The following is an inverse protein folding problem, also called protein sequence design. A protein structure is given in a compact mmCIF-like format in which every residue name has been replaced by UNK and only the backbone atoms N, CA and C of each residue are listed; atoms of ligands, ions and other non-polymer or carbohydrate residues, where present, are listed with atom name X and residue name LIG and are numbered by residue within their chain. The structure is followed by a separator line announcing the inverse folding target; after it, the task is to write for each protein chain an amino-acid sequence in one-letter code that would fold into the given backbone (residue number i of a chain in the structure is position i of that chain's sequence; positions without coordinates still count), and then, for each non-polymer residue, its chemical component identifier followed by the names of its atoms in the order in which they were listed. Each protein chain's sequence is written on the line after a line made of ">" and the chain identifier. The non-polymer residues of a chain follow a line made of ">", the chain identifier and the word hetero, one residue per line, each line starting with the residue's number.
data_IF_772571816920
#
_entry.id   IF_772571816920
#
_cell.length_a   1.000
_cell.length_b   1.000
_cell.length_c   1.000
_cell.angle_alpha   90.00
_cell.angle_beta   90.00
_cell.angle_gamma   90.00
#
_symmetry.space_group_name_H-M   'P 1'
#
loop_
_entity.id
_entity.type
_entity.pdbx_description
1 polymer ?
#
# COMPACT_ATOMS: atom_id res chain seq x y z
N UNK A 1 8.94 -56.71 -41.21
CA UNK A 1 8.50 -56.91 -40.27
C UNK A 1 8.90 -55.57 -38.64
N UNK A 2 8.52 -54.73 -38.62
CA UNK A 2 7.53 -53.96 -38.96
C UNK A 2 7.67 -52.14 -39.17
N UNK A 3 7.17 -51.92 -39.83
CA UNK A 3 7.19 -50.63 -40.56
C UNK A 3 7.05 -49.37 -39.54
N UNK A 4 7.52 -48.53 -39.37
CA UNK A 4 7.46 -47.15 -38.68
C UNK A 4 6.68 -46.07 -39.31
N UNK A 5 4.84 -46.03 -39.40
CA UNK A 5 4.48 -44.98 -39.83
C UNK A 5 4.73 -43.66 -38.99
N UNK A 6 5.06 -42.58 -40.33
CA UNK A 6 4.98 -41.32 -39.94
C UNK A 6 3.80 -40.37 -39.17
N UNK A 7 3.21 -39.95 -38.54
CA UNK A 7 2.43 -39.29 -38.09
C UNK A 7 2.10 -37.88 -38.46
N UNK A 8 1.88 -38.10 -39.87
CA UNK A 8 1.40 -36.34 -40.29
C UNK A 8 0.22 -35.80 -39.88
N UNK A 9 0.46 -34.63 -38.71
CA UNK A 9 -0.16 -33.83 -38.78
C UNK A 9 -0.79 -33.01 -39.78
N UNK A 10 -2.27 -32.97 -40.32
CA UNK A 10 -2.80 -32.25 -41.02
C UNK A 10 -2.59 -31.01 -40.76
N UNK A 11 -2.20 -29.90 -41.70
CA UNK A 11 -1.31 -28.32 -41.83
C UNK A 11 -2.83 -28.04 -41.83
N UNK A 12 -3.70 -28.09 -42.19
CA UNK A 12 -5.15 -27.41 -42.77
C UNK A 12 -5.97 -26.91 -40.92
N UNK A 13 -5.19 -27.86 -39.76
CA UNK A 13 -5.90 -27.13 -38.36
C UNK A 13 -4.93 -25.71 -37.62
N UNK A 14 -3.57 -25.86 -38.44
CA UNK A 14 -3.08 -24.65 -36.88
C UNK A 14 -3.78 -22.93 -37.78
N UNK A 15 -3.81 -22.83 -39.37
CA UNK A 15 -4.38 -21.74 -39.86
C UNK A 15 -5.74 -21.11 -38.74
N UNK A 16 -6.56 -21.73 -38.54
CA UNK A 16 -7.60 -21.39 -37.90
C UNK A 16 -7.67 -20.85 -36.48
N UNK A 17 -6.49 -21.37 -35.54
CA UNK A 17 -6.46 -20.68 -34.40
C UNK A 17 -5.43 -19.55 -34.12
N UNK A 18 -4.58 -19.03 -35.18
CA UNK A 18 -3.94 -18.46 -35.42
C UNK A 18 -4.56 -17.10 -35.51
N UNK A 19 -5.97 -17.29 -36.41
CA UNK A 19 -6.45 -16.17 -36.78
C UNK A 19 -7.88 -15.88 -35.59
N UNK A 20 -7.96 -16.07 -35.15
CA UNK A 20 -8.99 -16.19 -33.62
C UNK A 20 -8.39 -15.49 -32.97
N UNK A 21 -6.91 -15.87 -32.88
CA UNK A 21 -6.05 -15.04 -31.65
C UNK A 21 -5.86 -13.76 -32.25
N UNK A 22 -5.37 -13.15 -33.42
CA UNK A 22 -5.21 -12.06 -33.65
C UNK A 22 -6.69 -11.39 -33.26
N UNK A 23 -7.82 -11.65 -33.48
CA UNK A 23 -9.19 -10.47 -33.47
C UNK A 23 -9.48 -10.56 -31.66
N UNK A 24 -8.42 -10.90 -30.41
CA UNK A 24 -8.19 -10.95 -28.95
C UNK A 24 -7.41 -10.02 -29.11
N UNK A 25 -6.70 -10.09 -29.55
CA UNK A 25 -5.07 -8.60 -29.46
C UNK A 25 -5.06 -7.15 -29.81
N UNK A 26 -6.58 -6.75 -30.10
CA UNK A 26 -7.22 -5.70 -30.41
C UNK A 26 -6.45 -4.66 -29.55
N UNK A 27 -7.35 -4.97 -28.07
CA UNK A 27 -7.38 -4.51 -27.30
C UNK A 27 -6.15 -4.25 -25.98
N UNK A 28 -5.23 -4.66 -26.20
CA UNK A 28 -3.96 -4.68 -25.87
C UNK A 28 -3.11 -3.48 -26.04
N UNK A 29 -2.82 -2.65 -24.76
CA UNK A 29 -1.52 -1.43 -25.60
C UNK A 29 -2.82 -0.16 -26.00
N UNK A 30 -3.45 -0.06 -26.14
CA UNK A 30 -3.84 1.75 -26.26
C UNK A 30 -2.86 2.22 -24.36
N UNK A 31 -1.93 3.05 -24.31
CA UNK A 31 -1.82 3.68 -23.41
C UNK A 31 -2.96 4.52 -23.18
N UNK A 32 -3.73 4.29 -22.23
CA UNK A 32 -4.88 5.09 -21.72
C UNK A 32 -4.17 6.49 -20.85
N UNK A 33 -3.55 7.61 -21.53
CA UNK A 33 -2.79 8.77 -21.20
C UNK A 33 -3.18 9.28 -19.68
N UNK A 34 -4.77 8.42 -19.89
CA UNK A 34 -5.67 9.17 -19.07
C UNK A 34 -5.97 8.82 -17.61
N UNK A 35 -5.58 7.34 -17.60
CA UNK A 35 -5.54 6.93 -16.39
C UNK A 35 -4.57 7.45 -15.28
N UNK A 36 -5.38 7.32 -13.85
CA UNK A 36 -4.33 8.17 -12.44
C UNK A 36 -3.09 6.93 -12.55
N UNK A 37 -1.95 7.41 -11.85
CA UNK A 37 -1.26 6.90 -11.42
C UNK A 37 -1.31 6.26 -10.03
N UNK A 38 -0.51 5.10 -9.44
CA UNK A 38 -0.66 4.55 -8.39
C UNK A 38 0.65 4.84 -7.47
N UNK A 39 0.51 5.79 -6.24
CA UNK A 39 1.81 5.79 -5.14
C UNK A 39 1.29 4.92 -4.24
N UNK A 40 2.15 3.97 -4.00
CA UNK A 40 2.06 2.72 -2.78
C UNK A 40 3.18 3.33 -1.74
N UNK A 41 2.32 3.42 -0.56
CA UNK A 41 2.96 3.80 0.74
C UNK A 41 3.39 3.08 1.86
N UNK A 42 4.54 2.65 1.81
CA UNK A 42 4.60 1.53 3.01
C UNK A 42 4.50 2.21 4.49
N UNK A 43 4.19 0.85 5.46
CA UNK A 43 3.98 1.15 7.43
C UNK A 43 5.52 0.99 7.69
N UNK A 44 5.57 0.44 8.96
CA UNK A 44 7.01 0.61 9.39
C UNK A 44 8.05 -0.84 8.96
N UNK A 45 9.09 -0.20 8.74
CA UNK A 45 9.61 -1.21 8.29
C UNK A 45 10.11 -2.16 7.04
N UNK A 46 9.12 -1.41 6.38
CA UNK A 46 8.63 -1.59 4.47
C UNK A 46 9.65 -0.31 3.98
N UNK A 47 9.25 -1.26 2.37
CA UNK A 47 9.69 0.25 1.34
C UNK A 47 8.79 -0.61 0.60
N UNK A 48 9.28 -0.04 -0.28
CA UNK A 48 8.50 -0.14 -1.89
C UNK A 48 8.72 -1.21 -2.34
N UNK A 49 9.54 -1.90 -2.09
CA UNK A 49 9.59 -3.29 -2.28
C UNK A 49 8.95 -3.88 -2.14
N UNK A 50 8.16 -4.02 -0.96
CA UNK A 50 7.01 -4.77 -0.50
C UNK A 50 5.63 -4.69 -1.59
N UNK A 51 5.37 -4.04 -2.31
CA UNK A 51 4.44 -3.79 -3.23
C UNK A 51 4.85 -4.17 -4.58
N UNK A 52 6.02 -4.96 -4.67
CA UNK A 52 5.91 -5.18 -6.67
C UNK A 52 5.12 -6.57 -6.93
N UNK A 53 4.64 -7.06 -6.29
CA UNK A 53 3.47 -8.04 -6.92
C UNK A 53 2.18 -7.23 -7.09
N UNK A 54 2.00 -6.18 -6.53
CA UNK A 54 0.60 -5.40 -6.84
C UNK A 54 1.04 -4.53 -7.69
N UNK A 55 2.17 -3.88 -8.07
CA UNK A 55 2.59 -3.11 -8.78
C UNK A 55 2.75 -3.65 -9.93
N UNK A 56 3.35 -4.83 -10.47
CA UNK A 56 3.02 -5.87 -11.82
C UNK A 56 1.95 -5.65 -11.97
N UNK A 57 0.83 -5.85 -10.79
CA UNK A 57 -0.91 -6.67 -11.36
C UNK A 57 -1.14 -4.95 -11.99
N UNK A 58 -0.73 -4.15 -11.59
CA UNK A 58 -1.58 -2.77 -11.88
C UNK A 58 -0.81 -2.37 -13.12
N UNK A 59 0.34 -2.78 -12.99
CA UNK A 59 0.93 -2.06 -14.53
C UNK A 59 0.49 -3.40 -15.62
N UNK A 60 0.10 -4.64 -15.52
CA UNK A 60 -0.52 -5.65 -16.52
C UNK A 60 -2.23 -4.90 -17.11
N UNK A 61 -2.32 -4.09 -16.02
CA UNK A 61 -3.88 -4.09 -16.12
C UNK A 61 -4.04 -2.58 -16.53
N UNK A 62 -2.75 -2.14 -17.15
CA UNK A 62 -2.67 -0.78 -17.76
C UNK A 62 -2.61 0.24 -16.82
N UNK A 63 -2.15 0.75 -15.92
CA UNK A 63 -1.85 1.57 -14.93
C UNK A 63 -0.46 2.03 -13.96
N UNK A 64 0.19 3.55 -14.39
CA UNK A 64 1.38 3.10 -14.10
C UNK A 64 1.44 2.95 -12.18
N UNK A 65 2.00 2.56 -12.02
CA UNK A 65 2.03 2.20 -10.14
C UNK A 65 3.49 2.28 -9.78
N UNK A 66 4.02 2.93 -8.36
CA UNK A 66 5.21 2.32 -7.93
C UNK A 66 5.20 2.53 -6.31
N UNK A 67 6.05 2.26 -5.78
CA UNK A 67 5.99 1.83 -4.28
C UNK A 67 7.35 3.13 -4.25
N UNK A 68 7.08 3.70 -3.06
CA UNK A 68 7.92 4.97 -2.51
C UNK A 68 8.49 4.01 -1.24
N UNK A 69 10.07 4.50 -1.38
CA UNK A 69 10.63 4.50 -0.13
C UNK A 69 10.81 5.83 0.85
N UNK A 70 10.04 6.03 1.76
CA UNK A 70 10.39 7.05 2.70
C UNK A 70 11.76 7.21 3.60
N UNK A 71 12.03 8.27 4.05
CA UNK A 71 13.11 8.17 4.57
C UNK A 71 13.63 7.14 5.38
N UNK A 72 14.52 6.82 5.38
CA UNK A 72 14.57 5.84 6.14
C UNK A 72 14.24 4.42 6.20
N UNK A 73 13.85 4.41 4.98
CA UNK A 73 12.91 2.43 4.82
C UNK A 73 13.34 2.47 2.92
N UNK A 74 13.20 1.27 3.21
CA UNK A 74 13.76 0.37 1.64
C UNK A 74 15.00 0.59 1.67
N UNK A 75 15.82 0.96 0.39
CA UNK A 75 17.00 1.45 -0.34
C UNK A 75 17.50 2.84 0.40
N UNK A 76 16.39 3.40 1.34
CA UNK A 76 17.09 5.37 1.80
C UNK A 76 17.75 4.72 2.52
N UNK A 77 19.16 5.99 2.60
CA UNK A 77 20.10 5.29 3.40
C UNK A 77 20.60 6.13 5.20
N UNK A 78 19.34 7.26 5.07
CA UNK A 78 19.47 7.57 6.07
C UNK A 78 19.03 7.09 7.49
N UNK A 79 19.80 7.79 8.62
CA UNK A 79 20.32 6.67 9.67
C UNK A 79 18.83 7.22 10.65
N UNK A 80 17.70 6.09 10.84
CA UNK A 80 16.32 6.15 11.39
C UNK A 80 16.76 6.75 12.83
N UNK A 81 17.52 7.01 13.00
CA UNK A 81 18.10 8.11 14.45
C UNK A 81 18.40 9.42 14.16
N UNK A 82 18.29 10.13 13.04
CA UNK A 82 18.47 11.32 12.54
C UNK A 82 17.41 12.14 12.07
N UNK A 83 16.13 11.53 11.55
CA UNK A 83 15.07 12.21 11.04
C UNK A 83 14.00 12.32 12.44
N UNK A 84 13.91 13.82 12.21
CA UNK A 84 13.21 14.24 13.96
C UNK A 84 11.43 14.51 13.52
N UNK A 85 11.63 15.17 12.36
CA UNK A 85 10.48 15.45 11.88
C UNK A 85 9.93 14.72 10.73
N UNK A 86 7.97 15.24 10.48
CA UNK A 86 7.40 14.42 9.61
C UNK A 86 7.87 14.68 8.41
N UNK A 87 8.12 16.01 8.40
CA UNK A 87 8.42 16.84 6.95
C UNK A 87 9.71 16.06 6.34
N UNK A 88 10.79 15.39 7.02
CA UNK A 88 11.88 15.37 6.64
C UNK A 88 11.67 13.27 6.51
N UNK A 89 10.70 12.78 7.28
CA UNK A 89 10.29 11.38 7.17
C UNK A 89 9.52 11.63 5.34
N UNK A 90 8.53 12.24 5.44
CA UNK A 90 7.88 11.71 4.38
C UNK A 90 8.55 13.03 3.10
N UNK A 91 9.68 13.30 3.15
CA UNK A 91 10.14 13.92 1.83
C UNK A 91 10.46 13.43 0.43
N UNK A 92 10.51 12.10 0.78
CA UNK A 92 10.20 11.25 -0.61
C UNK A 92 8.77 11.44 -1.30
N UNK A 93 8.35 11.48 -0.55
CA UNK A 93 6.84 11.95 -1.15
C UNK A 93 6.82 13.63 -1.58
N UNK A 94 6.92 14.28 -0.62
CA UNK A 94 6.86 15.57 -1.14
C UNK A 94 7.36 16.04 -2.36
N UNK A 95 8.87 15.67 -2.74
CA UNK A 95 9.59 15.77 -3.64
C UNK A 95 8.83 15.41 -5.01
N UNK A 96 8.62 13.98 -4.84
CA UNK A 96 7.41 13.12 -6.02
C UNK A 96 6.18 13.76 -6.23
N UNK A 97 5.43 14.19 -4.89
CA UNK A 97 4.69 15.17 -5.21
C UNK A 97 4.78 16.56 -5.83
N UNK A 98 5.72 17.34 -5.51
CA UNK A 98 5.74 18.18 -6.27
C UNK A 98 6.26 18.71 -8.16
N UNK A 99 6.38 17.31 -8.38
CA UNK A 99 7.27 17.25 -10.21
C UNK A 99 5.57 16.29 -10.65
N UNK A 100 4.84 15.63 -9.71
CA UNK A 100 3.29 14.64 -10.61
C UNK A 100 2.56 15.92 -11.26
N UNK A 101 2.21 15.58 -12.45
CA UNK A 101 1.34 16.10 -12.94
C UNK A 101 0.39 15.77 -13.33
N UNK A 102 -0.30 14.38 -13.61
CA UNK A 102 -0.90 13.33 -13.51
C UNK A 102 -1.69 13.15 -11.96
N UNK A 103 -3.23 13.11 -11.75
CA UNK A 103 -4.03 12.76 -10.80
C UNK A 103 -3.31 11.32 -10.08
N UNK A 104 -3.33 11.22 -9.10
CA UNK A 104 -2.80 10.24 -8.37
C UNK A 104 -4.14 9.14 -7.49
N UNK A 105 -3.49 7.95 -7.86
CA UNK A 105 -4.62 7.42 -6.41
C UNK A 105 -3.32 6.83 -5.02
N UNK A 106 -2.93 7.58 -3.93
CA UNK A 106 -2.74 7.43 -3.13
C UNK A 106 -2.72 5.84 -2.01
N UNK A 107 -1.91 4.95 -1.75
CA UNK A 107 -2.20 3.91 -1.01
C UNK A 107 -0.91 4.07 0.05
N UNK A 108 -1.82 4.14 1.57
CA UNK A 108 -0.84 3.80 2.79
C UNK A 108 -1.41 2.23 3.37
N UNK A 109 -0.42 1.67 3.72
CA UNK A 109 -0.39 0.55 4.48
C UNK A 109 0.12 1.05 5.88
N UNK A 110 -0.51 0.25 6.74
CA UNK A 110 -0.17 0.61 7.84
C UNK A 110 0.01 2.21 8.78
N UNK A 111 1.10 2.00 9.02
CA UNK A 111 1.70 3.61 9.62
C UNK A 111 1.58 4.66 8.53
N UNK A 112 1.93 4.15 7.29
CA UNK A 112 1.79 4.91 5.89
C UNK A 112 0.81 5.80 5.88
N UNK A 113 -0.66 5.14 6.58
CA UNK A 113 -1.76 6.17 6.67
C UNK A 113 -1.59 7.39 6.97
N UNK A 114 -0.49 7.72 7.57
CA UNK A 114 -0.36 8.81 8.09
C UNK A 114 0.40 9.57 6.94
N UNK A 115 1.45 9.40 6.15
CA UNK A 115 2.26 9.49 5.38
C UNK A 115 1.04 10.03 4.03
N UNK A 116 0.35 9.30 3.76
CA UNK A 116 -0.54 9.64 2.92
C UNK A 116 -1.07 10.69 3.22
N UNK A 117 -1.89 11.14 4.64
CA UNK A 117 -2.29 11.90 5.58
C UNK A 117 -1.64 13.55 5.27
N UNK A 118 -0.50 13.16 5.33
CA UNK A 118 0.03 14.94 5.06
C UNK A 118 -0.10 14.83 3.79
N UNK A 119 0.11 13.93 2.78
CA UNK A 119 0.07 14.31 1.05
C UNK A 119 -0.94 14.97 0.98
N UNK A 120 -2.23 14.14 1.65
CA UNK A 120 -3.94 14.82 1.04
C UNK A 120 -4.26 16.09 1.76
N UNK A 121 -3.09 16.38 2.42
CA UNK A 121 -3.17 17.81 3.26
C UNK A 121 -2.54 19.08 2.65
N UNK A 122 -1.34 18.48 1.96
CA UNK A 122 -0.16 19.43 1.06
C UNK A 122 -0.32 19.55 -0.14
N UNK A 123 -1.06 18.49 -0.75
CA UNK A 123 -1.47 18.40 -2.15
C UNK A 123 -2.89 17.74 -3.08
N UNK A 124 -3.79 18.07 -2.04
CA UNK A 124 -5.35 17.60 -2.33
C UNK A 124 -5.66 17.78 -3.84
N UNK A 125 -5.43 18.92 -4.67
CA UNK A 125 -5.75 18.81 -5.76
C UNK A 125 -5.15 17.60 -6.46
N UNK A 126 -3.84 17.01 -6.51
CA UNK A 126 -3.14 16.55 -6.97
C UNK A 126 -3.48 14.52 -6.71
N UNK A 127 -4.48 14.39 -5.55
CA UNK A 127 -5.02 13.27 -5.23
C UNK A 127 -6.61 12.99 -5.87
N UNK A 128 -6.42 11.83 -6.34
CA UNK A 128 -8.05 12.01 -6.76
C UNK A 128 -8.78 10.75 -6.14
N UNK A 129 -7.80 9.86 -4.85
CA UNK A 129 -8.47 9.12 -4.06
C UNK A 129 -7.48 8.65 -3.52
N UNK A 130 -7.55 8.61 -2.26
CA UNK A 130 -6.92 8.19 -1.04
C UNK A 130 -7.57 6.53 -0.65
N UNK A 131 -6.23 5.69 -0.83
CA UNK A 131 -6.64 4.74 -0.04
C UNK A 131 -6.20 4.08 0.95
N UNK A 132 -6.51 3.45 2.20
CA UNK A 132 -6.14 3.09 3.77
C UNK A 132 -6.14 1.85 3.39
N UNK A 133 -5.05 0.64 3.10
CA UNK A 133 -4.86 -0.28 3.23
C UNK A 133 -3.89 -1.09 4.82
N UNK A 134 -5.37 -1.54 6.00
CA UNK A 134 -5.30 -2.58 7.05
C UNK A 134 -4.41 -0.67 8.33
N UNK A 135 -4.44 0.81 7.89
CA UNK A 135 -3.70 1.05 8.63
C UNK A 135 -5.00 2.61 9.09
N UNK A 136 -3.54 3.24 9.85
CA UNK A 136 -3.81 4.14 10.40
C UNK A 136 -4.80 5.13 9.77
N UNK A 137 -5.89 5.75 10.27
CA UNK A 137 -6.71 7.11 9.74
C UNK A 137 -6.60 8.44 10.12
N UNK A 138 -5.86 9.00 10.71
CA UNK A 138 -6.15 10.11 11.39
C UNK A 138 -6.71 11.19 11.46
N UNK A 139 -7.58 11.81 12.44
CA UNK A 139 -7.74 13.01 12.38
C UNK A 139 -7.18 14.38 12.72
N UNK A 140 -7.55 15.34 12.62
CA UNK A 140 -6.72 16.91 13.01
C UNK A 140 -6.39 16.72 14.52
N UNK A 141 -5.12 16.88 14.73
CA UNK A 141 -4.62 17.14 15.88
C UNK A 141 -3.85 15.62 16.62
N UNK A 142 -4.11 14.52 15.88
CA UNK A 142 -3.57 13.34 15.55
C UNK A 142 -1.93 13.24 15.60
N UNK A 143 -1.03 12.13 16.07
CA UNK A 143 0.04 12.13 15.89
C UNK A 143 -0.38 10.39 15.19
N UNK A 144 0.89 9.96 14.36
CA UNK A 144 0.50 8.73 13.55
C UNK A 144 0.33 7.78 14.58
N UNK A 145 1.09 7.75 15.82
CA UNK A 145 0.87 6.74 17.33
C UNK A 145 -0.72 6.29 17.62
N UNK A 146 -0.64 7.90 18.06
CA UNK A 146 -2.08 8.08 18.63
C UNK A 146 -2.97 8.06 17.53
N UNK A 147 -2.87 7.82 16.29
CA UNK A 147 -4.10 7.64 15.75
C UNK A 147 -4.08 6.08 15.75
N UNK A 148 -3.62 4.85 16.65
CA UNK A 148 -4.10 3.99 16.52
C UNK A 148 -4.96 3.78 18.01
N UNK A 149 -6.09 2.75 18.10
CA UNK A 149 -6.51 1.87 19.42
C UNK A 149 -5.41 1.95 20.57
N UNK A 150 -5.35 2.38 21.60
CA UNK A 150 -4.14 2.88 22.55
C UNK A 150 -3.31 1.19 22.65
N UNK A 151 -4.53 0.04 22.88
CA UNK A 151 -4.00 -1.18 23.08
C UNK A 151 -3.24 -2.27 21.76
N UNK A 152 -3.33 -1.20 20.96
CA UNK A 152 -2.50 -1.97 19.46
C UNK A 152 -0.90 -1.89 20.22
N UNK A 153 -0.58 -0.47 20.24
CA UNK A 153 0.99 -0.33 20.34
C UNK A 153 1.24 -1.11 21.77
N UNK A 154 0.73 -0.64 22.61
CA UNK A 154 1.22 -1.78 23.98
C UNK A 154 1.33 -3.20 24.08
N UNK A 155 0.23 -3.80 23.07
CA UNK A 155 0.22 -5.14 22.86
C UNK A 155 1.65 -5.90 22.24
N UNK A 156 2.04 -5.16 21.11
CA UNK A 156 2.94 -5.34 20.27
C UNK A 156 4.47 -4.77 21.13
N UNK A 157 4.53 -4.05 21.49
CA UNK A 157 5.64 -3.69 22.50
C UNK A 157 5.80 -4.85 23.70
N UNK A 158 4.78 -5.29 24.42
CA UNK A 158 4.59 -5.80 25.17
C UNK A 158 5.33 -7.48 24.83
N UNK A 159 4.45 -7.57 23.79
CA UNK A 159 4.98 -9.10 23.12
C UNK A 159 6.66 -9.72 21.95
N UNK A 160 6.85 -8.11 22.03
CA UNK A 160 8.39 -7.98 21.63
C UNK A 160 8.18 -8.21 20.49
N UNK A 161 7.70 -7.37 19.88
CA UNK A 161 6.71 -7.76 18.09
C UNK A 161 7.36 -6.32 17.18
N UNK A 162 7.38 -5.38 18.27
CA UNK A 162 8.12 -4.05 18.20
C UNK A 162 9.50 -3.95 19.45
N UNK A 163 10.29 -2.94 18.47
CA UNK A 163 11.47 -2.78 19.59
C UNK A 163 11.88 -1.74 19.40
N UNK A 164 12.11 -0.86 20.10
CA UNK A 164 12.17 0.33 20.45
C UNK A 164 13.54 0.70 20.56
N UNK A 165 14.48 1.42 19.61
CA UNK A 165 15.85 1.64 19.74
C UNK A 165 16.60 2.95 20.08
N UNK A 166 17.31 2.76 21.32
CA UNK A 166 17.93 4.20 21.87
C UNK A 166 16.60 4.48 23.38
N UNK A 167 17.75 5.36 24.47
CA UNK A 167 17.27 6.31 25.15
C UNK A 167 17.11 7.69 25.48
N UNK A 168 16.22 8.52 24.94
CA UNK A 168 14.97 7.73 24.78
C UNK A 168 15.03 7.01 23.46
N UNK A 169 13.72 6.28 22.95
CA UNK A 169 13.48 5.98 21.55
C UNK A 169 14.21 6.99 20.27
N UNK A 170 14.74 6.75 19.53
CA UNK A 170 14.84 7.59 18.20
C UNK A 170 14.25 6.76 17.32
N UNK A 171 14.40 5.36 17.05
CA UNK A 171 14.03 4.87 15.87
C UNK A 171 13.22 3.36 16.59
N UNK A 172 11.94 2.90 15.91
CA UNK A 172 11.50 1.35 16.06
C UNK A 172 11.85 0.26 15.17
N UNK A 173 12.36 -0.99 15.22
CA UNK A 173 12.02 -2.08 14.54
C UNK A 173 11.44 -3.21 14.40
N UNK A 174 10.82 -3.58 13.74
CA UNK A 174 9.84 -4.84 13.49
C UNK A 174 10.96 -6.09 14.41
N UNK A 175 10.45 -6.81 15.27
CA UNK A 175 11.04 -8.17 15.65
C UNK A 175 11.12 -9.53 14.47
N UNK A 176 11.64 -9.45 13.54
CA UNK A 176 12.03 -10.10 12.21
C UNK A 176 11.74 -11.89 13.04
N UNK A 177 12.19 -12.49 13.78
CA UNK A 177 12.16 -13.65 14.99
C UNK A 177 10.06 -14.09 14.98
N UNK A 178 9.62 -12.76 15.42
CA UNK A 178 8.45 -13.21 15.93
C UNK A 178 7.39 -12.51 14.54
N UNK A 179 7.66 -11.85 13.90
CA UNK A 179 6.86 -11.03 12.46
C UNK A 179 6.37 -12.39 11.95
N UNK A 180 6.03 -13.77 11.95
CA UNK A 180 5.13 -14.26 10.95
C UNK A 180 4.24 -15.12 12.01
N UNK A 181 4.01 -14.28 13.33
CA UNK A 181 3.06 -14.42 14.48
C UNK A 181 2.08 -13.36 14.32
N UNK A 182 2.34 -12.41 13.70
CA UNK A 182 1.75 -11.06 13.34
C UNK A 182 1.35 -10.25 12.19
N UNK A 183 2.55 -10.32 11.72
CA UNK A 183 2.57 -9.29 10.58
C UNK A 183 2.10 -10.11 9.59
N UNK A 184 2.64 -11.14 8.95
CA UNK A 184 2.97 -12.36 7.89
C UNK A 184 2.48 -13.75 8.11
N UNK A 185 1.49 -13.98 9.03
CA UNK A 185 0.91 -15.44 9.60
C UNK A 185 -0.38 -15.94 8.38
N UNK A 186 -0.05 -15.02 7.28
CA UNK A 186 -1.01 -16.00 6.01
C UNK A 186 0.19 -15.93 4.64
N UNK A 187 1.05 -15.09 4.89
CA UNK A 187 2.07 -14.99 3.76
C UNK A 187 3.29 -15.87 3.58
N UNK A 188 3.27 -16.37 2.39
CA UNK A 188 4.09 -17.29 2.29
C UNK A 188 4.96 -17.34 2.81
N UNK A 189 6.22 -18.57 2.80
CA UNK A 189 7.44 -18.18 3.46
C UNK A 189 8.09 -17.53 2.72
N UNK A 190 9.05 -17.61 1.58
CA UNK A 190 9.73 -17.31 0.62
C UNK A 190 9.67 -15.54 0.62
N UNK A 191 8.12 -15.20 0.81
CA UNK A 191 8.13 -13.62 0.88
C UNK A 191 8.52 -13.16 2.46
N UNK A 192 8.05 -14.29 3.62
CA UNK A 192 8.62 -13.93 5.24
C UNK A 192 10.08 -13.96 4.93
N UNK A 193 10.65 -14.37 4.28
CA UNK A 193 12.39 -15.05 4.16
C UNK A 193 13.00 -13.69 3.17
N UNK A 194 11.95 -13.19 2.04
CA UNK A 194 12.68 -11.76 1.05
C UNK A 194 12.61 -10.69 2.57
N UNK A 195 11.22 -10.54 3.01
CA UNK A 195 10.69 -9.48 4.09
C UNK A 195 12.21 -9.67 5.32
N UNK A 196 12.55 -10.51 5.77
CA UNK A 196 13.53 -10.67 7.03
C UNK A 196 14.10 -9.85 6.12
N UNK A 197 14.67 -9.57 5.60
CA UNK A 197 16.24 -9.52 4.64
C UNK A 197 16.41 -8.24 4.39
N UNK A 198 15.03 -7.05 4.41
CA UNK A 198 14.70 -5.66 3.39
C UNK A 198 14.01 -5.20 4.45
N UNK A 199 13.59 -5.32 5.97
CA UNK A 199 12.56 -4.63 6.72
C UNK A 199 14.17 -3.62 7.45
N UNK A 200 13.68 -2.89 7.58
CA UNK A 200 14.64 -1.45 8.20
C UNK A 200 13.77 -1.01 9.56
N UNK A 201 14.91 -0.30 10.21
CA UNK A 201 14.29 0.36 11.37
C UNK A 201 13.44 1.77 11.44
N UNK A 202 12.17 2.09 11.66
CA UNK A 202 11.18 3.36 11.47
C UNK A 202 11.84 4.53 12.02
N UNK A 203 12.27 5.61 12.03
CA UNK A 203 12.32 6.85 12.73
C UNK A 203 10.84 7.19 13.72
N UNK A 204 11.26 7.13 14.99
CA UNK A 204 9.94 7.07 16.17
C UNK A 204 9.77 9.01 16.05
N UNK A 205 10.72 9.93 16.17
CA UNK A 205 10.07 11.16 16.28
C UNK A 205 9.06 11.30 15.68
N UNK A 206 9.24 11.32 14.30
CA UNK A 206 8.16 12.02 12.93
C UNK A 206 6.32 11.15 13.68
N UNK A 207 6.33 9.78 14.15
CA UNK A 207 5.30 8.95 14.52
C UNK A 207 4.57 9.85 15.94
N UNK A 208 5.29 10.74 16.50
CA UNK A 208 5.18 11.17 18.01
C UNK A 208 4.48 12.61 17.39
N UNK A 209 4.90 13.21 16.53
CA UNK A 209 4.64 14.35 15.81
C UNK A 209 3.02 14.92 15.53
N UNK A 210 2.43 15.82 16.01
CA UNK A 210 1.37 15.98 15.82
C UNK A 210 0.94 16.66 14.24
N UNK A 211 0.22 15.99 13.36
CA UNK A 211 -0.66 16.53 12.20
C UNK A 211 -1.93 17.23 12.00
N UNK A 212 -1.91 18.43 11.48
CA UNK A 212 -2.85 19.42 11.74
C UNK A 212 -3.32 18.94 9.95
N UNK A 213 -4.49 18.42 10.18
CA UNK A 213 -5.65 18.10 8.67
C UNK A 213 -6.89 18.88 8.95
N UNK A 214 -7.42 19.29 7.43
CA UNK A 214 -8.35 20.47 7.62
C UNK A 214 -9.46 19.82 6.61
N UNK A 215 -11.00 20.49 6.94
CA UNK A 215 -12.09 19.92 6.23
C UNK A 215 -11.47 20.18 4.86
N UNK A 216 -11.12 21.31 4.25
CA UNK A 216 -10.83 21.93 2.97
C UNK A 216 -9.90 21.05 1.97
N UNK A 217 -8.95 20.39 2.98
CA UNK A 217 -7.55 19.84 1.99
C UNK A 217 -7.83 18.75 2.60
N UNK A 218 -7.18 17.76 3.41
CA UNK A 218 -7.32 16.55 3.66
C UNK A 218 -8.57 15.98 3.69
N UNK A 219 -9.64 16.74 4.31
CA UNK A 219 -10.99 16.41 3.75
C UNK A 219 -12.31 16.09 2.94
N UNK A 220 -11.60 16.77 2.13
CA UNK A 220 -12.01 16.98 0.45
C UNK A 220 -11.42 15.49 -0.13
N UNK A 221 -10.87 14.80 -0.09
CA UNK A 221 -9.83 13.99 -0.75
C UNK A 221 -11.19 12.40 -0.40
N UNK A 222 -11.42 12.14 -1.23
CA UNK A 222 -12.37 10.45 -1.38
C UNK A 222 -11.45 9.96 -0.80
N UNK A 223 -11.67 8.99 0.40
CA UNK A 223 -10.85 8.00 1.13
C UNK A 223 -11.60 6.78 1.10
N UNK A 224 -11.01 5.72 0.87
CA UNK A 224 -11.19 4.35 0.82
C UNK A 224 -10.25 3.73 2.03
N UNK A 225 -11.29 2.61 2.23
CA UNK A 225 -10.60 1.58 3.54
C UNK A 225 -10.08 0.27 3.09
N UNK A 226 -9.68 -0.31 3.14
CA UNK A 226 -9.10 -1.81 2.45
C UNK A 226 -9.12 -2.40 3.85
N UNK A 227 -10.17 -3.28 4.67
CA UNK A 227 -9.55 -4.51 5.61
C UNK A 227 -8.87 -5.63 5.69
N UNK A 228 -8.75 -6.20 6.25
CA UNK A 228 -7.39 -7.51 6.35
C UNK A 228 -8.41 -8.19 7.33
N UNK A 229 -8.78 -9.57 7.17
CA UNK A 229 -9.26 -10.40 8.23
C UNK A 229 -8.57 -11.26 9.18
N UNK A 230 -7.82 -11.67 8.64
CA UNK A 230 -6.51 -12.41 9.51
C UNK A 230 -5.44 -11.66 9.92
N UNK A 231 -5.54 -10.14 10.57
CA UNK A 231 -4.91 -9.37 11.00
C UNK A 231 -4.64 -9.67 12.15
N UNK A 232 -3.40 -9.92 12.63
CA UNK A 232 -3.07 -9.94 14.31
C UNK A 232 -1.85 -8.50 14.50
N UNK A 233 -1.55 -7.80 13.63
CA UNK A 233 -0.86 -6.45 13.94
C UNK A 233 -2.54 -5.48 14.82
N UNK A 234 -3.40 -4.89 13.62
CA UNK A 234 -4.28 -4.21 13.49
C UNK A 234 -5.27 -5.11 13.56
N UNK A 235 -5.52 -5.59 14.59
CA UNK A 235 -6.82 -6.87 14.49
C UNK A 235 -8.58 -6.28 13.49
N UNK A 236 -9.44 -7.12 13.32
CA UNK A 236 -10.31 -6.53 12.46
C UNK A 236 -10.93 -5.38 13.36
N UNK A 237 -11.13 -5.79 15.02
CA UNK A 237 -12.10 -4.73 15.69
C UNK A 237 -11.12 -3.61 15.80
N UNK A 238 -9.92 -3.48 15.98
CA UNK A 238 -9.54 -2.26 15.99
C UNK A 238 -9.57 -1.64 14.43
N UNK A 239 -9.11 -2.12 13.18
CA UNK A 239 -9.70 -1.57 12.29
C UNK A 239 -11.44 -1.17 12.03
N UNK A 240 -12.17 -1.78 12.86
CA UNK A 240 -13.20 -1.37 13.01
C UNK A 240 -13.69 0.02 13.61
N UNK A 241 -12.66 -0.12 14.98
CA UNK A 241 -12.58 1.19 15.33
C UNK A 241 -12.03 2.40 14.66
N UNK A 242 -10.88 2.28 13.95
CA UNK A 242 -10.52 3.51 13.36
C UNK A 242 -11.47 3.47 11.99
N UNK A 243 -12.09 2.92 11.18
CA UNK A 243 -12.65 3.34 10.35
C UNK A 243 -14.04 4.27 11.09
N UNK A 244 -14.53 3.85 12.09
CA UNK A 244 -15.63 4.18 12.71
C UNK A 244 -15.26 5.91 13.60
N UNK A 245 -14.26 5.91 14.26
CA UNK A 245 -13.19 7.11 13.98
C UNK A 245 -13.17 8.37 13.19
N UNK A 246 -13.16 7.99 11.89
CA UNK A 246 -12.95 8.34 10.95
C UNK A 246 -13.13 7.73 9.23
N UNK A 247 -14.47 8.05 9.41
CA UNK A 247 -15.51 7.43 8.16
C UNK A 247 -14.97 7.46 6.90
N UNK A 248 -14.31 6.48 5.95
CA UNK A 248 -14.34 6.72 4.41
C UNK A 248 -15.71 6.29 3.97
N UNK A 249 -15.34 6.75 2.08
CA UNK A 249 -16.60 6.31 1.40
C UNK A 249 -16.93 5.35 1.51
N UNK A 250 -16.42 4.24 1.60
CA UNK A 250 -16.25 2.76 1.12
C UNK A 250 -15.17 1.94 1.74
N UNK A 251 -15.75 0.77 2.33
CA UNK A 251 -14.82 0.08 3.37
C UNK A 251 -14.44 -1.40 2.24
N UNK A 252 -13.33 -1.57 1.61
CA UNK A 252 -13.06 -3.00 1.27
C UNK A 252 -12.59 -4.56 2.13
N UNK A 253 -13.04 -5.83 1.69
CA UNK A 253 -12.43 -6.32 2.59
C UNK A 253 -11.61 -7.66 1.93
N UNK A 254 -10.40 -8.20 2.18
CA UNK A 254 -9.26 -9.33 2.14
C UNK A 254 -9.50 -10.15 3.52
N UNK A 255 -10.55 -10.69 3.71
CA UNK A 255 -11.13 -11.63 4.53
C UNK A 255 -9.89 -12.54 4.99
N UNK A 256 -9.12 -12.61 4.17
CA UNK A 256 -8.08 -14.67 4.48
C UNK A 256 -6.43 -13.49 4.40
N UNK A 257 -6.86 -12.48 4.27
CA UNK A 257 -5.16 -11.87 4.46
C UNK A 257 -4.76 -11.59 5.64
N UNK A 258 -3.46 -11.09 5.66
CA UNK A 258 -2.80 -10.47 7.24
C UNK A 258 -2.41 -9.35 7.49
N UNK A 259 -1.52 -8.82 8.03
CA UNK A 259 -1.23 -7.50 8.07
C UNK A 259 -0.45 -6.86 6.70
N UNK A 260 -0.10 -8.31 5.79
CA UNK A 260 0.97 -7.65 4.30
C UNK A 260 0.12 -8.02 3.22
N UNK A 261 -1.16 -7.47 2.83
CA UNK A 261 -1.65 -8.21 1.69
C UNK A 261 -0.96 -7.84 0.23
N UNK A 262 0.09 -7.14 0.22
CA UNK A 262 0.44 -6.88 -0.77
C UNK A 262 1.28 -8.38 -0.55
N UNK A 263 1.50 -8.94 -0.01
CA UNK A 263 2.39 -10.43 0.11
C UNK A 263 1.65 -11.47 0.42
N UNK A 264 0.46 -11.59 1.36
CA UNK A 264 0.02 -12.32 1.53
C UNK A 264 -1.33 -12.97 0.29
N UNK A 265 -2.36 -11.79 -0.49
CA UNK A 265 -3.19 -11.59 -1.12
C UNK A 265 -2.85 -10.96 -2.37
N UNK A 266 -1.66 -10.26 -2.74
CA UNK A 266 -1.39 -9.37 -3.87
C UNK A 266 -2.54 -9.34 -5.09
N UNK A 267 -2.87 -10.24 -5.75
CA UNK A 267 -3.92 -10.24 -6.62
C UNK A 267 -5.56 -9.45 -6.56
N UNK A 268 -5.42 -10.25 -5.01
CA UNK A 268 -6.62 -9.70 -4.55
C UNK A 268 -7.07 -8.12 -4.06
N UNK A 269 -5.70 -7.73 -3.49
CA UNK A 269 -5.63 -6.44 -3.28
C UNK A 269 -5.77 -5.62 -4.96
N UNK A 270 -4.76 -6.45 -5.78
CA UNK A 270 -4.66 -5.52 -6.79
C UNK A 270 -6.11 -5.21 -7.51
N UNK A 271 -7.10 -6.41 -7.56
CA UNK A 271 -8.29 -6.11 -8.04
C UNK A 271 -9.55 -5.29 -7.34
N UNK A 272 -9.09 -5.01 -5.83
CA UNK A 272 -9.89 -3.90 -5.36
C UNK A 272 -9.08 -2.91 -5.38
N UNK A 273 -8.06 -2.75 -5.54
CA UNK A 273 -7.41 -1.35 -6.16
C UNK A 273 -8.13 -0.65 -7.58
N UNK A 274 -8.17 -1.66 -8.66
CA UNK A 274 -8.73 -1.42 -9.75
C UNK A 274 -10.43 -0.93 -9.77
N UNK A 275 -10.68 -1.96 -9.06
CA UNK A 275 -12.78 -1.50 -8.89
C UNK A 275 -12.34 0.32 -8.30
N UNK A 276 -11.43 0.53 -6.98
CA UNK A 276 -11.42 1.59 -6.83
C UNK A 276 -10.96 2.92 -7.65
N UNK A 277 -10.10 2.38 -8.76
CA UNK A 277 -9.85 3.54 -9.66
C UNK A 277 -10.68 3.81 -10.47
N UNK A 278 -11.85 2.96 -10.72
CA UNK A 278 -12.89 2.42 -11.91
C UNK A 278 -14.22 3.60 -11.15
N UNK A 279 -13.88 3.97 -10.14
CA UNK A 279 -15.13 4.56 -9.44
C UNK A 279 -15.14 6.33 -9.96
N UNK A 280 -16.28 6.64 -10.74
CA UNK A 280 -15.98 8.14 -11.44
C UNK A 280 -15.72 9.06 -10.56
N UNK A 281 -14.94 9.99 -10.69
CA UNK A 281 -14.83 10.91 -9.65
C UNK A 281 -16.19 11.48 -9.67
N UNK A 282 -16.11 12.78 -7.83
CA UNK A 282 -17.49 13.33 -7.94
C UNK A 282 -17.38 14.39 -8.96
N UNK A 283 -18.76 14.05 -9.59
CA UNK A 283 -19.29 15.51 -10.36
C UNK A 283 -18.78 16.71 -9.54
N UNK A 284 -18.46 17.88 -9.87
CA UNK A 284 -17.82 18.75 -9.69
C UNK A 284 -19.30 19.69 -9.78
N UNK A 285 -20.55 19.79 -9.02
CA UNK A 285 -21.13 20.83 -9.58
C UNK A 285 -20.89 21.80 -9.11
N UNK A 286 -20.47 22.49 -10.18
CA UNK A 286 -19.70 24.24 -9.72
C UNK A 286 -21.07 24.89 -9.31
N UNK A 287 -20.91 25.64 -8.62
CA UNK A 287 -22.16 26.29 -7.90
C UNK A 287 -22.50 27.40 -8.82
#
# INVERSE_FOLDING_TARGET
>A
MKSYEEFRFPTTFVLSFVITSMLFNGAYAQENITNPQFVLVPGIGHGGWAFAQVITCLQEAGYSAFGVDLTSQGINKVDASEVETIDEYVKPLTDLFETITKPVIIVGHSLGGGSISVMMEKFPEKISKAVFLTSIMPTNQQTFFNSLPQSVLTRLLEANQLIPEGNPPTSVSINVSSSPTFLYNRTPRWAITLASTLLNPTPYRPGDESISLTPQNYGRVRRFYIRTGSDLAIRPEEQTQIIKANPPERVYSLALSDHAPFLSQPYALCNILLSIARIPLASTALP
#
